data_IF_830674851711
#
_entry.id   IF_830674851711
#
_cell.length_a   1.000
_cell.length_b   1.000
_cell.length_c   1.000
_cell.angle_alpha   90.00
_cell.angle_beta   90.00
_cell.angle_gamma   90.00
#
_symmetry.space_group_name_H-M   'P 1'
#
loop_
_entity.id
_entity.type
_entity.pdbx_description
1 polymer ?
#
# COMPACT_ATOMS: atom_id res chain seq x y z
N UNK A 1 -6.31 -38.91 -8.96
CA UNK A 1 -7.07 -37.20 -8.78
C UNK A 1 -7.05 -37.00 -7.39
N UNK A 2 -6.04 -36.02 -7.13
CA UNK A 2 -5.67 -34.62 -6.30
C UNK A 2 -6.51 -33.23 -6.72
N UNK A 3 -7.45 -33.07 -6.68
CA UNK A 3 -7.91 -31.69 -7.49
C UNK A 3 -8.61 -30.84 -5.85
N UNK A 4 -7.57 -29.63 -6.48
CA UNK A 4 -8.27 -28.18 -6.27
C UNK A 4 -8.25 -27.88 -5.12
N UNK A 5 -7.89 -27.38 -4.06
CA UNK A 5 -8.06 -26.67 -3.03
C UNK A 5 -6.96 -25.37 -2.53
N UNK A 6 -5.90 -25.16 -3.75
CA UNK A 6 -4.94 -24.82 -2.95
C UNK A 6 -4.97 -23.14 -3.30
N UNK A 7 -5.60 -22.49 -3.78
CA UNK A 7 -6.02 -21.37 -4.66
C UNK A 7 -6.89 -20.29 -4.16
N UNK A 8 -7.38 -20.94 -3.22
CA UNK A 8 -8.70 -19.83 -1.86
C UNK A 8 -7.29 -18.59 -0.87
N UNK A 9 -6.15 -18.47 -1.31
CA UNK A 9 -4.88 -17.60 -0.46
C UNK A 9 -4.06 -16.87 -1.64
N UNK A 10 -3.59 -15.96 -0.97
CA UNK A 10 -3.00 -14.71 -1.77
C UNK A 10 -1.61 -15.58 -2.05
N UNK A 11 -0.89 -14.91 -3.11
CA UNK A 11 0.14 -16.01 -3.50
C UNK A 11 1.39 -15.70 -2.45
N UNK A 12 2.23 -16.91 -2.47
CA UNK A 12 3.53 -17.37 -1.55
C UNK A 12 5.00 -15.96 -2.16
N UNK A 13 4.96 -15.99 -3.37
CA UNK A 13 6.03 -15.26 -3.59
C UNK A 13 5.19 -14.10 -4.83
N UNK A 14 5.86 -13.13 -5.21
CA UNK A 14 5.86 -12.13 -5.84
C UNK A 14 7.11 -12.21 -6.96
N UNK A 15 6.98 -11.27 -7.82
CA UNK A 15 8.17 -11.17 -8.87
C UNK A 15 7.28 -9.73 -9.56
N UNK A 16 8.68 -9.36 -9.92
CA UNK A 16 8.65 -8.02 -10.60
C UNK A 16 9.34 -8.23 -11.65
N UNK A 17 8.20 -7.95 -13.12
CA UNK A 17 9.21 -7.56 -14.47
C UNK A 17 9.38 -6.67 -14.48
N UNK A 18 10.22 -5.86 -14.89
CA UNK A 18 10.64 -4.69 -15.02
C UNK A 18 9.93 -3.69 -16.74
N UNK A 19 9.39 -2.57 -16.80
CA UNK A 19 8.93 -2.21 -17.90
C UNK A 19 9.38 -0.21 -18.02
N UNK A 20 9.30 -0.39 -19.13
CA UNK A 20 9.64 1.95 -19.08
C UNK A 20 8.47 2.32 -17.90
N UNK A 21 8.86 3.88 -17.70
CA UNK A 21 7.91 4.48 -17.12
C UNK A 21 6.96 5.29 -18.02
N UNK A 22 7.66 5.51 -19.10
CA UNK A 22 6.34 6.31 -20.33
C UNK A 22 5.80 5.28 -21.18
N UNK A 23 5.90 4.02 -21.00
CA UNK A 23 5.04 3.02 -21.82
C UNK A 23 3.97 3.09 -21.13
N UNK A 24 2.57 3.23 -22.28
CA UNK A 24 1.19 2.93 -22.06
C UNK A 24 1.14 1.60 -21.89
N UNK A 25 0.97 0.80 -20.80
CA UNK A 25 1.16 -0.83 -21.44
C UNK A 25 0.00 -1.45 -21.18
N UNK A 26 -0.08 -1.52 -22.53
CA UNK A 26 -1.10 -2.27 -23.59
C UNK A 26 -1.29 -3.75 -22.34
N UNK A 27 -2.78 -4.25 -22.77
CA UNK A 27 -2.66 -5.51 -21.92
C UNK A 27 -2.18 -6.66 -22.00
N UNK A 28 -1.05 -7.52 -21.36
CA UNK A 28 0.25 -8.44 -21.74
C UNK A 28 -0.86 -9.43 -21.83
N UNK A 29 -0.51 -10.30 -22.93
CA UNK A 29 -1.08 -11.57 -23.65
C UNK A 29 -1.04 -12.23 -22.18
N UNK A 30 -2.28 -13.24 -21.97
CA UNK A 30 -2.38 -14.39 -21.18
C UNK A 30 -0.99 -15.37 -21.31
N UNK A 31 -0.71 -15.78 -21.93
CA UNK A 31 0.21 -16.76 -22.51
C UNK A 31 1.32 -15.84 -22.21
N UNK A 32 2.28 -15.53 -21.62
CA UNK A 32 3.58 -14.73 -21.22
C UNK A 32 4.63 -15.16 -21.18
N UNK A 33 5.63 -14.45 -21.73
CA UNK A 33 7.12 -15.04 -21.72
C UNK A 33 8.00 -13.93 -21.19
N UNK A 34 8.82 -15.14 -19.95
CA UNK A 34 9.16 -14.69 -18.95
C UNK A 34 10.51 -13.93 -19.48
N UNK A 35 11.34 -12.78 -19.05
CA UNK A 35 12.27 -12.66 -19.08
C UNK A 35 13.46 -13.68 -18.77
N UNK A 36 14.85 -13.58 -19.50
CA UNK A 36 15.61 -14.63 -19.23
C UNK A 36 16.40 -14.90 -17.90
N UNK A 37 16.54 -13.60 -17.42
CA UNK A 37 16.93 -13.05 -16.14
C UNK A 37 15.99 -13.67 -14.64
N UNK A 38 14.83 -13.80 -14.84
CA UNK A 38 13.53 -14.98 -14.15
C UNK A 38 13.57 -15.90 -14.42
N UNK A 39 13.81 -16.01 -15.71
CA UNK A 39 13.16 -17.92 -16.18
C UNK A 39 14.23 -18.35 -16.07
N UNK A 40 15.68 -18.33 -16.22
CA UNK A 40 16.59 -19.27 -15.96
C UNK A 40 17.27 -19.33 -14.55
N UNK A 41 16.28 -19.09 -13.68
CA UNK A 41 16.74 -19.16 -12.07
C UNK A 41 16.47 -20.26 -11.75
N UNK A 42 17.11 -20.76 -10.75
CA UNK A 42 16.60 -22.17 -10.30
C UNK A 42 15.34 -22.28 -9.12
N UNK A 43 14.98 -21.03 -8.68
CA UNK A 43 13.66 -20.44 -8.59
C UNK A 43 13.04 -19.91 -9.11
N UNK A 44 13.04 -20.21 -10.26
CA UNK A 44 12.00 -19.50 -11.25
C UNK A 44 10.25 -18.53 -11.08
N UNK A 45 10.05 -18.16 -11.24
CA UNK A 45 8.20 -17.62 -11.24
C UNK A 45 7.28 -19.64 -11.87
N UNK A 46 6.42 -19.43 -11.00
CA UNK A 46 5.87 -20.68 -11.02
C UNK A 46 4.20 -20.70 -10.42
N UNK A 47 3.46 -21.74 -10.89
CA UNK A 47 1.96 -21.62 -10.59
C UNK A 47 1.52 -21.25 -9.23
N UNK A 48 0.73 -20.27 -9.27
CA UNK A 48 0.10 -19.88 -7.83
C UNK A 48 1.34 -18.76 -7.62
N UNK A 49 2.55 -18.31 -8.19
CA UNK A 49 3.40 -17.03 -7.71
C UNK A 49 2.22 -15.97 -8.40
N UNK A 50 2.42 -14.19 -7.90
CA UNK A 50 1.97 -13.55 -8.24
C UNK A 50 3.23 -12.66 -9.29
N UNK A 51 2.73 -12.04 -10.52
CA UNK A 51 3.75 -11.61 -11.57
C UNK A 51 2.91 -10.42 -11.48
N UNK A 52 4.54 -8.93 -11.67
CA UNK A 52 3.73 -7.43 -11.63
C UNK A 52 4.45 -7.63 -12.87
N UNK A 53 4.01 -6.42 -13.25
CA UNK A 53 4.65 -5.71 -14.54
C UNK A 53 4.63 -3.98 -14.10
N UNK A 54 5.73 -3.47 -13.45
CA UNK A 54 6.13 -2.77 -12.69
C UNK A 54 6.99 -1.63 -13.21
N UNK A 55 7.16 -0.53 -13.42
CA UNK A 55 8.36 0.39 -14.09
C UNK A 55 8.80 1.23 -12.49
N UNK A 56 10.45 1.39 -12.85
CA UNK A 56 10.65 2.11 -11.47
C UNK A 56 10.52 3.91 -11.98
N UNK A 57 10.25 4.75 -11.41
CA UNK A 57 11.09 5.61 -11.16
C UNK A 57 11.68 6.68 -10.47
N UNK A 58 13.13 6.51 -10.59
CA UNK A 58 14.03 6.85 -9.72
C UNK A 58 14.00 8.04 -9.25
N UNK A 59 13.48 9.28 -9.85
CA UNK A 59 13.51 10.52 -9.36
C UNK A 59 12.53 10.63 -7.94
N UNK A 60 11.19 10.05 -8.08
CA UNK A 60 10.73 10.06 -6.77
C UNK A 60 10.78 8.73 -6.32
N UNK A 61 11.96 7.72 -6.49
CA UNK A 61 12.13 6.72 -5.79
C UNK A 61 10.59 5.28 -5.48
N UNK A 62 9.41 5.85 -6.44
CA UNK A 62 8.10 5.00 -6.58
C UNK A 62 8.66 3.62 -7.95
N UNK A 63 8.24 2.81 -7.09
CA UNK A 63 7.84 1.69 -7.75
C UNK A 63 6.08 1.53 -8.83
N UNK A 64 6.37 1.87 -9.96
CA UNK A 64 4.71 1.51 -10.40
C UNK A 64 4.21 0.65 -11.16
N UNK A 65 3.26 -0.10 -10.25
CA UNK A 65 2.61 -1.44 -10.47
C UNK A 65 2.03 -0.80 -12.03
N UNK A 66 1.53 -1.46 -12.99
CA UNK A 66 1.09 -1.41 -14.42
C UNK A 66 -0.26 -2.69 -14.41
N UNK A 67 0.51 -4.03 -13.86
CA UNK A 67 -0.39 -5.02 -14.25
C UNK A 67 -0.04 -6.00 -12.87
N UNK A 68 -1.01 -6.69 -12.58
CA UNK A 68 -0.26 -8.13 -11.06
C UNK A 68 -1.31 -8.94 -12.10
N UNK A 69 -0.76 -10.51 -11.26
CA UNK A 69 -1.18 -11.22 -11.95
C UNK A 69 -1.06 -12.25 -11.20
N UNK A 70 -1.72 -13.59 -11.82
CA UNK A 70 -1.43 -15.01 -10.89
C UNK A 70 -0.94 -16.06 -12.01
N UNK A 71 0.05 -16.67 -12.11
CA UNK A 71 0.22 -17.91 -12.65
C UNK A 71 -0.57 -18.66 -12.61
N UNK A 72 -1.04 -18.90 -13.39
CA UNK A 72 -2.05 -20.51 -13.58
C UNK A 72 -1.55 -21.79 -14.26
N UNK A 73 -0.65 -21.65 -15.22
CA UNK A 73 -0.08 -22.74 -15.51
C UNK A 73 1.75 -22.50 -16.04
N UNK A 74 2.51 -23.48 -16.53
CA UNK A 74 3.74 -23.26 -16.49
C UNK A 74 4.19 -24.24 -17.78
N UNK A 75 4.70 -23.65 -19.23
CA UNK A 75 4.74 -24.10 -20.14
C UNK A 75 6.83 -24.13 -20.36
N UNK A 76 7.64 -24.35 -20.28
CA UNK A 76 9.29 -24.06 -20.74
C UNK A 76 9.54 -22.76 -19.49
N UNK A 77 9.69 -21.72 -20.45
CA UNK A 77 9.91 -20.11 -20.05
C UNK A 77 8.48 -19.51 -20.14
N UNK A 78 7.37 -19.96 -20.92
CA UNK A 78 6.23 -19.55 -20.81
C UNK A 78 5.35 -19.59 -19.22
N UNK A 79 4.96 -18.49 -19.38
CA UNK A 79 3.42 -18.67 -18.27
C UNK A 79 2.14 -18.18 -18.81
N UNK A 80 0.89 -19.04 -17.87
CA UNK A 80 -0.36 -18.71 -18.63
C UNK A 80 -0.37 -17.63 -17.25
N UNK A 81 -0.97 -15.91 -17.59
CA UNK A 81 -0.86 -15.89 -16.31
C UNK A 81 -2.31 -14.72 -16.40
N UNK A 82 -3.27 -14.91 -15.41
CA UNK A 82 -4.09 -14.00 -15.17
C UNK A 82 -4.02 -12.53 -14.75
N UNK A 83 -4.19 -11.30 -15.47
CA UNK A 83 -3.93 -10.10 -15.68
C UNK A 83 -5.32 -9.50 -14.98
N UNK A 84 -4.70 -8.39 -14.11
CA UNK A 84 -5.59 -7.41 -13.79
C UNK A 84 -4.86 -6.25 -13.73
N UNK A 85 -4.82 -5.08 -14.61
CA UNK A 85 -4.50 -3.58 -14.50
C UNK A 85 -4.40 -3.54 -13.40
N UNK A 86 -3.34 -2.27 -12.63
CA UNK A 86 -3.62 -1.50 -11.78
C UNK A 86 -3.17 -0.31 -11.88
N UNK A 87 -3.36 0.64 -10.96
CA UNK A 87 -1.92 2.13 -10.85
C UNK A 87 -1.48 1.95 -10.07
N UNK A 88 -1.31 0.80 -8.47
CA UNK A 88 -0.77 0.86 -7.35
C UNK A 88 0.61 1.38 -7.27
N UNK A 89 1.52 2.05 -6.39
CA UNK A 89 2.50 2.22 -6.65
C UNK A 89 3.22 1.91 -5.12
N UNK A 90 4.75 1.73 -5.01
CA UNK A 90 4.94 1.51 -3.81
C UNK A 90 6.32 2.35 -3.85
N UNK A 91 6.79 2.54 -2.55
CA UNK A 91 7.90 3.80 -2.56
C UNK A 91 9.28 2.84 -2.14
N UNK A 92 11.02 2.87 -2.88
CA UNK A 92 11.39 2.33 -2.66
C UNK A 92 12.23 2.81 -1.59
N UNK A 93 12.24 2.98 -0.24
CA UNK A 93 13.01 3.84 0.92
C UNK A 93 14.40 3.05 1.12
N UNK A 94 14.74 2.16 0.37
CA UNK A 94 16.29 1.52 0.98
C UNK A 94 17.42 1.43 -0.47
N UNK A 95 18.63 1.91 -0.41
CA UNK A 95 19.40 2.16 -1.12
C UNK A 95 19.59 1.11 -1.90
N UNK A 96 19.66 -0.29 -1.10
CA UNK A 96 19.51 -1.62 -1.69
C UNK A 96 18.15 -1.79 -2.52
N UNK A 97 16.91 -1.73 -2.07
CA UNK A 97 16.18 -1.76 -2.83
C UNK A 97 15.98 -1.32 -3.79
N UNK A 98 16.37 0.01 -3.98
CA UNK A 98 16.50 0.86 -5.48
C UNK A 98 17.23 0.02 -6.79
N UNK A 99 18.35 -0.34 -5.90
CA UNK A 99 19.38 -1.30 -7.07
C UNK A 99 18.85 -2.34 -7.43
N UNK A 100 17.89 -2.97 -6.75
CA UNK A 100 16.91 -3.84 -7.09
C UNK A 100 16.13 -3.45 -8.12
N UNK A 101 15.25 -2.27 -7.99
CA UNK A 101 14.48 -1.82 -8.86
C UNK A 101 14.54 -1.19 -9.97
N UNK A 102 16.39 -0.79 -10.08
CA UNK A 102 17.18 -0.47 -11.13
C UNK A 102 17.50 -1.62 -12.07
N UNK A 103 17.77 -2.78 -11.83
CA UNK A 103 18.45 -3.68 -12.24
C UNK A 103 17.57 -4.64 -12.89
N UNK A 104 16.16 -4.38 -12.83
CA UNK A 104 15.68 -5.11 -13.87
C UNK A 104 13.93 -5.91 -13.19
N UNK A 105 14.07 -7.12 -13.58
CA UNK A 105 13.27 -8.40 -13.73
C UNK A 105 13.51 -8.57 -12.09
N UNK A 106 13.17 -9.12 -11.10
CA UNK A 106 13.09 -9.50 -9.67
C UNK A 106 12.26 -10.11 -8.86
N UNK A 107 12.60 -11.44 -7.33
CA UNK A 107 11.54 -11.89 -7.00
C UNK A 107 11.70 -10.57 -5.59
N UNK A 108 10.34 -10.48 -5.36
CA UNK A 108 10.40 -9.78 -3.32
C UNK A 108 10.54 -10.57 -2.77
N UNK A 109 11.85 -10.18 -1.90
CA UNK A 109 11.85 -10.87 -0.60
C UNK A 109 10.75 -10.74 0.54
N UNK A 110 10.73 -11.74 1.06
CA UNK A 110 9.35 -12.16 2.18
C UNK A 110 8.75 -11.62 2.71
N UNK A 111 10.36 -10.62 3.63
CA UNK A 111 9.84 -9.37 4.66
C UNK A 111 9.19 -8.50 3.82
N UNK A 112 9.62 -7.80 2.66
CA UNK A 112 9.39 -7.20 1.48
C UNK A 112 7.52 -7.51 1.17
N UNK A 113 7.61 -8.67 0.81
CA UNK A 113 5.71 -8.51 0.48
C UNK A 113 5.05 -8.21 1.58
N UNK A 114 5.17 -8.25 2.97
CA UNK A 114 4.80 -7.58 3.92
C UNK A 114 4.64 -5.87 4.16
N UNK A 115 6.01 -5.45 3.87
CA UNK A 115 6.08 -4.14 4.16
C UNK A 115 5.75 -3.26 2.91
N UNK A 116 5.19 -3.79 1.81
CA UNK A 116 4.67 -3.36 0.37
C UNK A 116 3.20 -3.71 0.34
N UNK A 117 2.70 -4.45 0.96
CA UNK A 117 1.37 -4.66 0.96
C UNK A 117 1.26 -5.86 0.06
N UNK A 118 1.92 -6.83 -0.45
CA UNK A 118 1.49 -7.15 -1.82
C UNK A 118 0.80 -8.38 -1.70
N UNK A 119 0.20 -8.63 -0.62
CA UNK A 119 -1.30 -9.80 -0.16
C UNK A 119 -2.12 -9.07 -0.62
N UNK A 120 -2.59 -7.68 0.34
CA UNK A 120 -3.59 -6.69 0.18
C UNK A 120 -3.83 -6.43 -1.29
N UNK A 121 -2.66 -6.13 -2.19
CA UNK A 121 -2.58 -5.53 -3.19
C UNK A 121 -3.03 -6.43 -4.40
N UNK A 122 -2.89 -8.03 -4.29
CA UNK A 122 -3.19 -9.37 -5.20
C UNK A 122 -4.70 -9.47 -4.32
N UNK A 123 -4.98 -8.96 -3.18
CA UNK A 123 -6.67 -9.49 -2.91
C UNK A 123 -8.02 -8.61 -3.56
N UNK A 124 -7.07 -7.12 -3.75
CA UNK A 124 -7.98 -6.15 -3.92
C UNK A 124 -8.42 -6.21 -5.83
N UNK A 125 -7.56 -7.16 -6.34
CA UNK A 125 -7.57 -7.78 -7.97
C UNK A 125 -8.18 -8.65 -8.14
N UNK A 126 -8.50 -9.74 -7.13
CA UNK A 126 -8.41 -11.32 -7.13
C UNK A 126 -9.36 -11.62 -5.91
N UNK A 127 -10.89 -11.38 -5.73
CA UNK A 127 -11.76 -10.76 -4.59
C UNK A 127 -11.85 -12.52 -3.90
N UNK A 128 -11.52 -13.23 -4.82
CA UNK A 128 -11.51 -14.69 -4.40
C UNK A 128 -10.46 -15.40 -3.35
N UNK A 129 -9.11 -14.38 -3.27
CA UNK A 129 -8.23 -14.77 -2.36
C UNK A 129 -8.54 -14.15 -1.05
N UNK A 130 -7.57 -15.33 0.25
CA UNK A 130 -8.31 -14.73 1.76
C UNK A 130 -6.58 -14.32 1.32
N UNK A 131 -6.19 -13.73 2.06
CA UNK A 131 -4.89 -13.29 2.53
C UNK A 131 -3.80 -14.42 3.46
N UNK A 132 -2.79 -14.97 3.34
CA UNK A 132 -2.16 -15.90 3.72
C UNK A 132 -2.16 -15.64 5.48
N UNK A 133 -1.84 -14.62 5.85
CA UNK A 133 -1.57 -13.91 6.88
C UNK A 133 -2.96 -14.25 8.14
N UNK A 134 -4.07 -13.84 7.61
CA UNK A 134 -5.29 -14.04 8.14
C UNK A 134 -5.62 -15.51 8.83
N UNK A 135 -4.51 -16.85 8.29
CA UNK A 135 -4.68 -18.44 9.08
C UNK A 135 -3.37 -18.42 10.50
N UNK A 136 -2.95 -17.56 10.85
CA UNK A 136 -1.84 -17.66 11.63
C UNK A 136 -2.23 -17.09 13.15
N UNK A 137 -3.45 -16.52 13.54
CA UNK A 137 -4.16 -15.65 14.62
C UNK A 137 -4.29 -17.02 15.84
N UNK A 138 -3.37 -17.83 16.62
CA UNK A 138 -3.38 -18.21 17.56
C UNK A 138 -2.35 -17.46 18.46
N UNK A 139 -2.70 -16.71 19.48
CA UNK A 139 -2.04 -15.54 20.08
C UNK A 139 -0.94 -16.24 21.09
N UNK A 140 0.44 -16.09 21.22
CA UNK A 140 1.42 -16.32 22.36
C UNK A 140 2.76 -15.10 21.70
N UNK A 141 2.10 -14.05 23.01
CA UNK A 141 3.11 -13.40 23.27
C UNK A 141 4.26 -12.56 22.33
N UNK A 142 4.04 -11.61 22.52
CA UNK A 142 5.02 -10.20 22.47
C UNK A 142 6.28 -11.20 22.42
N UNK A 143 7.27 -10.06 21.43
CA UNK A 143 8.59 -9.47 21.42
C UNK A 143 8.73 -8.33 20.29
N UNK A 144 9.19 -7.34 21.42
CA UNK A 144 9.55 -6.39 20.52
C UNK A 144 10.25 -6.52 18.96
N UNK A 145 10.46 -5.97 17.54
CA UNK A 145 10.54 -6.01 16.76
C UNK A 145 11.07 -4.30 16.30
N UNK A 146 12.26 -4.15 16.31
CA UNK A 146 12.60 -2.82 16.05
C UNK A 146 12.10 -2.60 14.45
N UNK A 147 11.64 -1.21 13.85
CA UNK A 147 11.05 -0.68 12.89
C UNK A 147 11.79 0.18 12.60
N UNK A 148 12.57 0.17 11.21
CA UNK A 148 13.66 1.29 10.68
C UNK A 148 12.88 1.94 10.25
N UNK A 149 13.60 3.47 10.37
CA UNK A 149 12.91 4.70 9.58
C UNK A 149 12.30 5.28 8.47
N UNK A 150 10.71 5.63 7.88
CA UNK A 150 9.95 6.35 7.04
C UNK A 150 10.83 7.58 6.93
N UNK A 151 10.82 7.86 5.47
CA UNK A 151 11.58 9.21 5.62
C UNK A 151 10.23 10.35 6.01
N UNK A 152 11.37 11.39 6.83
CA UNK A 152 10.27 12.25 7.75
C UNK A 152 9.43 13.49 7.06
N UNK A 153 10.08 13.66 5.26
CA UNK A 153 9.12 14.60 4.07
C UNK A 153 7.83 13.80 4.15
N UNK A 154 7.42 12.72 4.03
CA UNK A 154 6.17 11.91 3.86
C UNK A 154 5.33 12.12 4.91
N UNK A 155 5.97 12.46 6.04
CA UNK A 155 5.48 12.43 7.34
C UNK A 155 4.89 13.61 7.94
N UNK A 156 5.48 14.59 7.14
CA UNK A 156 5.13 16.45 7.67
C UNK A 156 3.65 16.55 7.27
N UNK A 157 2.84 17.24 7.74
CA UNK A 157 1.88 17.86 7.48
C UNK A 157 2.27 19.10 6.42
N UNK A 158 1.44 19.43 5.10
CA UNK A 158 1.69 20.12 4.24
C UNK A 158 1.44 21.34 4.71
N UNK A 159 0.00 21.14 5.86
CA UNK A 159 -0.49 22.17 6.71
C UNK A 159 -0.59 22.29 7.86
N UNK A 160 -0.39 23.08 9.09
CA UNK A 160 -0.61 22.44 10.55
C UNK A 160 -0.93 24.20 11.17
N UNK A 161 -2.50 23.93 11.27
CA UNK A 161 -3.34 25.51 11.89
C UNK A 161 -3.34 24.73 13.32
N UNK A 162 -3.09 26.07 13.71
CA UNK A 162 -3.07 26.17 15.34
C UNK A 162 -2.13 25.92 16.23
N UNK A 163 -2.20 26.25 16.97
CA UNK A 163 -0.81 25.85 18.16
C UNK A 163 -0.81 24.59 19.37
N UNK A 164 0.03 23.92 19.90
CA UNK A 164 -0.28 22.59 21.27
C UNK A 164 -0.86 23.20 22.04
N UNK A 165 -2.32 22.56 22.06
CA UNK A 165 -3.15 22.67 23.44
C UNK A 165 -2.39 22.06 24.58
N UNK A 166 -2.18 22.27 25.57
CA UNK A 166 -2.18 21.29 26.91
C UNK A 166 -3.58 21.12 27.23
N UNK A 167 -3.98 19.51 27.75
CA UNK A 167 -4.94 19.15 27.83
C UNK A 167 -5.40 17.50 27.97
N UNK A 168 -5.96 17.04 28.92
CA UNK A 168 -6.10 15.59 29.07
C UNK A 168 -7.11 15.05 27.36
N UNK A 169 -7.45 15.83 26.55
CA UNK A 169 -8.63 15.69 25.31
C UNK A 169 -8.02 16.55 24.37
N UNK A 170 -6.56 17.27 24.63
CA UNK A 170 -6.22 18.23 23.50
C UNK A 170 -5.54 17.06 22.61
N UNK A 171 -5.28 17.19 21.06
CA UNK A 171 -4.23 16.89 20.42
C UNK A 171 -4.90 17.37 18.76
N UNK A 172 -4.46 16.30 17.98
CA UNK A 172 -4.59 17.00 16.18
C UNK A 172 -5.49 15.90 16.06
N UNK A 173 -6.58 16.53 14.96
CA UNK A 173 -7.43 15.73 13.94
C UNK A 173 -6.34 16.26 12.19
N UNK A 174 -6.03 15.22 11.35
CA UNK A 174 -5.53 15.18 10.29
C UNK A 174 -6.30 14.41 9.46
N UNK A 175 -5.98 14.65 8.47
CA UNK A 175 -6.16 14.64 6.66
C UNK A 175 -5.75 13.74 6.20
N UNK A 176 -5.59 12.53 5.88
CA UNK A 176 -5.06 11.61 5.00
C UNK A 176 -5.46 11.47 4.02
N UNK A 177 -4.98 12.02 2.67
CA UNK A 177 -4.93 12.18 1.17
C UNK A 177 -4.62 10.80 0.78
N UNK A 178 -5.76 10.08 0.23
CA UNK A 178 -4.99 8.86 -0.78
C UNK A 178 -5.68 8.58 -2.05
N UNK A 179 -5.23 8.15 -2.69
CA UNK A 179 -5.80 7.73 -4.28
C UNK A 179 -7.55 7.26 -4.10
N UNK A 180 -7.87 6.70 -3.04
CA UNK A 180 -8.99 6.27 -2.44
C UNK A 180 -10.17 6.96 -1.59
N UNK A 181 -9.89 8.44 -1.52
CA UNK A 181 -10.48 9.57 -1.16
C UNK A 181 -9.53 9.85 0.26
N UNK A 182 -10.29 10.42 1.29
CA UNK A 182 -9.48 11.31 2.13
C UNK A 182 -9.83 10.12 3.45
N UNK A 183 -9.22 10.35 4.64
CA UNK A 183 -8.89 9.57 5.88
C UNK A 183 -9.06 10.54 6.99
N UNK A 184 -10.25 10.65 7.92
CA UNK A 184 -10.04 11.83 8.98
C UNK A 184 -9.78 10.89 10.38
N UNK A 185 -8.72 11.14 10.96
CA UNK A 185 -8.37 10.42 12.35
C UNK A 185 -8.01 11.63 13.23
N UNK A 186 -7.33 11.41 14.56
CA UNK A 186 -6.99 12.24 15.45
C UNK A 186 -5.88 11.16 15.68
N UNK A 187 -5.19 12.02 16.60
CA UNK A 187 -3.89 11.37 17.76
C UNK A 187 -3.32 12.74 18.30
N UNK A 188 -2.98 12.27 19.85
CA UNK A 188 -2.46 12.94 20.74
C UNK A 188 -0.87 13.37 20.83
N UNK A 189 -0.30 12.03 20.28
CA UNK A 189 0.95 12.23 19.54
C UNK A 189 1.06 12.01 18.05
N UNK A 190 1.18 13.39 17.42
CA UNK A 190 1.33 13.62 16.43
C UNK A 190 2.55 12.97 15.61
N UNK A 191 3.95 13.09 16.37
CA UNK A 191 5.39 12.02 16.35
C UNK A 191 5.20 10.73 16.52
N UNK A 192 4.70 10.23 17.19
CA UNK A 192 4.66 8.94 16.69
C UNK A 192 3.55 8.03 15.96
N UNK A 193 2.26 9.03 15.90
CA UNK A 193 1.39 8.45 14.85
C UNK A 193 1.60 8.38 13.27
N UNK A 194 2.53 9.55 13.22
CA UNK A 194 2.98 9.84 11.86
C UNK A 194 4.29 9.09 11.68
N UNK A 195 4.31 8.21 12.33
CA UNK A 195 5.76 7.49 12.47
C UNK A 195 5.01 5.86 12.17
N UNK A 196 3.40 5.40 12.97
CA UNK A 196 2.76 4.84 12.42
C UNK A 196 2.39 4.68 11.20
N UNK A 197 1.54 5.60 10.32
CA UNK A 197 0.88 5.75 9.19
C UNK A 197 2.41 4.99 8.05
N UNK A 198 3.48 5.23 8.00
CA UNK A 198 4.66 4.53 7.20
C UNK A 198 4.96 3.66 7.56
N UNK A 199 4.29 2.96 8.61
CA UNK A 199 4.52 1.43 8.64
C UNK A 199 3.26 0.52 8.50
N UNK A 200 1.92 1.07 8.35
CA UNK A 200 0.56 0.66 8.02
C UNK A 200 -0.16 0.74 6.87
N UNK A 201 0.45 1.84 6.40
CA UNK A 201 -0.83 2.04 4.67
C UNK A 201 0.21 1.52 3.43
N UNK A 202 -1.02 0.22 3.11
CA UNK A 202 0.39 -0.22 1.72
C UNK A 202 0.50 0.60 0.98
N UNK A 203 -0.14 1.88 0.65
CA UNK A 203 -0.91 2.58 -0.34
C UNK A 203 0.45 4.22 -0.32
N UNK A 204 -0.08 4.83 -1.25
CA UNK A 204 0.92 5.93 -1.10
C UNK A 204 -0.05 7.03 -0.46
N UNK A 205 0.27 7.93 0.44
CA UNK A 205 -1.05 8.51 1.00
C UNK A 205 0.04 10.14 1.06
N UNK A 206 -0.43 11.73 1.56
CA UNK A 206 0.01 12.53 1.73
C UNK A 206 -0.90 13.15 3.72
N UNK A 207 -0.42 14.27 3.62
CA UNK A 207 -1.23 15.01 5.01
C UNK A 207 -1.42 15.91 4.76
N UNK A 208 -2.53 16.34 3.82
CA UNK A 208 -2.74 17.89 3.20
C UNK A 208 -2.81 18.75 4.88
N UNK A 209 -3.42 18.33 5.95
CA UNK A 209 -3.58 19.30 6.49
C UNK A 209 -4.19 18.21 8.19
N UNK A 210 -3.28 18.99 8.88
CA UNK A 210 -3.61 18.68 10.98
C UNK A 210 -3.45 19.91 11.34
N UNK A 211 -4.89 19.65 12.18
CA UNK A 211 -5.70 21.10 13.40
C UNK A 211 -5.28 20.63 14.34
N UNK A 212 -4.87 21.27 15.59
CA UNK A 212 -4.60 21.25 17.22
C UNK A 212 -6.43 21.64 17.40
N UNK A 213 -7.11 20.70 18.89
CA UNK A 213 -8.00 21.01 19.17
C UNK A 213 -7.71 20.41 20.35
N UNK A 214 -8.51 21.40 21.27
CA UNK A 214 -8.75 21.07 23.06
C UNK A 214 -9.18 19.76 22.95
N UNK A 215 -10.10 19.58 22.86
CA UNK A 215 -10.64 18.31 22.66
C UNK A 215 -11.01 17.35 21.17
N UNK A 216 -9.78 17.24 20.55
CA UNK A 216 -9.56 16.27 19.31
C UNK A 216 -10.53 15.07 19.34
N UNK A 217 -11.10 14.42 20.18
CA UNK A 217 -12.20 12.72 20.26
C UNK A 217 -13.26 14.03 19.67
N UNK A 218 -13.74 14.83 20.46
CA UNK A 218 -14.98 15.70 20.16
C UNK A 218 -14.90 16.16 18.73
N UNK A 219 -13.82 16.91 18.40
CA UNK A 219 -14.10 17.10 17.24
C UNK A 219 -13.52 16.06 15.73
N UNK A 220 -12.90 14.85 16.07
CA UNK A 220 -13.46 13.40 15.00
C UNK A 220 -14.29 13.02 14.81
N UNK A 221 -15.38 13.04 16.25
CA UNK A 221 -16.51 12.63 16.30
C UNK A 221 -17.84 13.44 14.68
N UNK A 222 -17.30 14.81 15.69
CA UNK A 222 -17.72 16.28 14.68
C UNK A 222 -17.72 15.95 13.42
N UNK A 223 -16.45 15.47 12.72
CA UNK A 223 -16.07 15.84 11.41
C UNK A 223 -16.85 14.27 10.47
N UNK A 224 -16.56 13.29 11.06
CA UNK A 224 -17.42 11.67 11.18
C UNK A 224 -18.68 11.77 11.20
N UNK A 225 -19.43 12.44 11.84
CA UNK A 225 -21.12 12.82 11.39
C UNK A 225 -21.39 14.04 10.91
N UNK A 226 -20.85 14.48 10.59
CA UNK A 226 -20.99 15.80 9.51
C UNK A 226 -20.64 15.56 8.04
N UNK A 227 -19.74 14.76 7.60
CA UNK A 227 -19.13 14.06 6.61
C UNK A 227 -19.91 12.62 6.69
N UNK A 228 -20.97 11.99 7.68
CA UNK A 228 -21.26 10.45 7.37
C UNK A 228 -21.56 10.46 6.01
N UNK A 229 -22.42 11.63 5.05
CA UNK A 229 -23.31 11.42 4.03
C UNK A 229 -22.48 10.74 2.75
N UNK A 230 -21.22 11.04 3.12
CA UNK A 230 -19.98 10.67 2.19
C UNK A 230 -18.95 9.76 2.49
N UNK A 231 -19.32 9.05 3.24
CA UNK A 231 -18.02 8.23 3.89
C UNK A 231 -18.13 6.82 2.50
N UNK A 232 -17.11 6.69 2.33
CA UNK A 232 -16.92 5.74 1.50
C UNK A 232 -16.31 4.64 1.99
N UNK A 233 -15.44 4.30 3.30
CA UNK A 233 -15.95 2.48 3.48
C UNK A 233 -15.09 3.02 5.54
N UNK A 234 -15.69 2.70 6.31
CA UNK A 234 -15.42 2.94 7.83
C UNK A 234 -14.96 4.45 8.25
N UNK A 235 -13.58 4.78 7.72
CA UNK A 235 -13.15 5.57 8.52
C UNK A 235 -12.63 6.85 7.08
N UNK A 236 -13.25 6.67 5.91
CA UNK A 236 -12.72 6.92 4.57
C UNK A 236 -13.73 8.03 3.79
N UNK A 237 -13.46 8.85 2.98
CA UNK A 237 -14.39 9.80 3.04
C UNK A 237 -13.98 10.28 1.61
N UNK A 238 -14.95 10.63 1.22
CA UNK A 238 -14.94 11.24 -0.46
C UNK A 238 -15.14 12.75 -0.42
N UNK A 239 -14.30 13.56 0.37
CA UNK A 239 -14.29 14.68 0.37
C UNK A 239 -13.84 15.78 -1.13
N UNK A 240 -14.47 16.84 -0.98
CA UNK A 240 -13.97 18.35 -1.86
C UNK A 240 -13.28 19.16 -1.44
N UNK A 241 -12.76 19.86 -1.86
CA UNK A 241 -12.03 20.85 -1.61
C UNK A 241 -12.82 21.88 -0.23
N UNK A 242 -13.82 22.16 -0.49
CA UNK A 242 -15.37 22.78 0.25
C UNK A 242 -15.37 21.63 1.68
N UNK A 243 -15.34 21.13 1.85
CA UNK A 243 -15.29 19.93 3.25
C UNK A 243 -14.03 20.41 3.58
N UNK A 244 -12.86 20.25 2.94
CA UNK A 244 -11.34 20.62 3.55
C UNK A 244 -11.58 21.99 4.35
N UNK A 245 -12.27 23.00 3.14
CA UNK A 245 -11.78 24.47 4.04
C UNK A 245 -12.76 24.12 5.47
N UNK A 246 -13.90 23.37 5.39
CA UNK A 246 -14.84 23.31 7.00
C UNK A 246 -13.77 22.94 7.94
N UNK A 247 -12.72 21.65 7.65
CA UNK A 247 -11.84 21.08 8.44
C UNK A 247 -10.82 22.45 8.98
N UNK A 248 -10.23 23.16 8.06
CA UNK A 248 -9.43 24.04 7.98
C UNK A 248 -9.80 25.16 9.03
N UNK A 249 -11.20 25.51 8.72
CA UNK A 249 -11.63 26.63 9.79
C UNK A 249 -12.10 26.27 10.65
N UNK A 250 -11.87 24.84 11.01
CA UNK A 250 -12.27 24.53 12.60
C UNK A 250 -13.87 24.60 12.47
N UNK A 251 -14.53 24.52 11.57
CA UNK A 251 -15.96 25.03 11.28
C UNK A 251 -16.78 24.09 12.35
#
# INVERSE_FOLDING_TARGET
MKSGESWMFTPAKYWRIACDLDVVSAKPSSTFLLPDSLANQSASPSVGHGLAIAAYDPLENIGIFKWVGIITERAGKMRNVDWRSTSAQIWVDTPKGRSYWEGGAFGFAHKKNVDYGLHQLWQEHFAELTIREAVAARPKSSRQRSFTKVSPERLNPIEVIGEPLLGDKAGVVYLLKSAYGYKIGRTRNVPARMRAFGVHLPFVYTIPLCSWFSDCHAAERRYHEMFAGQRINGEWFNLDEEDIQQIRLRA
#
